data_IF_837157032195
#
_entry.id   IF_837157032195
#
_cell.length_a   1.000
_cell.length_b   1.000
_cell.length_c   1.000
_cell.angle_alpha   90.00
_cell.angle_beta   90.00
_cell.angle_gamma   90.00
#
_symmetry.space_group_name_H-M   'P 1'
#
loop_
_entity.id
_entity.type
_entity.pdbx_description
1 polymer ?
#
# COMPACT_ATOMS: atom_id res chain seq x y z
N UNK A 1 -7.57 16.30 3.10
CA UNK A 1 -9.15 15.45 3.12
C UNK A 1 -9.40 15.93 2.23
N UNK A 2 -10.61 14.57 1.62
CA UNK A 2 -10.95 14.44 0.14
C UNK A 2 -11.95 15.51 -0.20
N UNK A 3 -11.56 15.63 -1.74
CA UNK A 3 -12.93 17.46 -1.89
C UNK A 3 -14.17 16.82 -1.79
N UNK A 4 -15.16 17.84 -1.42
CA UNK A 4 -16.31 17.65 -1.00
C UNK A 4 -17.02 16.76 -2.23
N UNK A 5 -16.60 16.70 -3.72
CA UNK A 5 -17.54 16.03 -4.55
C UNK A 5 -17.60 14.83 -3.95
N UNK A 6 -16.51 13.96 -3.74
CA UNK A 6 -16.33 12.98 -3.33
C UNK A 6 -17.23 12.42 -2.26
N UNK A 7 -17.35 12.72 -1.41
CA UNK A 7 -18.21 12.86 -0.20
C UNK A 7 -20.05 12.83 -0.75
N UNK A 8 -20.21 13.71 -1.52
CA UNK A 8 -21.77 13.73 -1.97
C UNK A 8 -21.62 12.92 -3.60
N UNK A 9 -20.92 12.83 -4.16
CA UNK A 9 -21.24 12.23 -5.19
C UNK A 9 -21.62 10.15 -4.54
N UNK A 10 -21.69 9.51 -3.87
CA UNK A 10 -21.47 8.30 -3.41
C UNK A 10 -20.94 7.42 -4.01
N UNK A 11 -19.71 7.76 -4.67
CA UNK A 11 -18.88 7.26 -5.33
C UNK A 11 -18.00 6.25 -4.59
N UNK A 12 -17.94 4.70 -4.64
CA UNK A 12 -17.15 3.80 -3.72
C UNK A 12 -15.82 4.43 -3.62
N UNK A 13 -15.39 3.64 -2.47
CA UNK A 13 -14.09 3.83 -2.08
C UNK A 13 -13.17 2.34 -1.38
N UNK A 14 -12.25 2.19 -2.44
CA UNK A 14 -11.50 0.88 -1.31
C UNK A 14 -10.11 1.25 -0.71
N UNK A 15 -10.20 1.41 0.67
CA UNK A 15 -8.79 1.83 1.41
C UNK A 15 -8.30 0.60 1.98
N UNK A 16 -7.14 0.64 1.96
CA UNK A 16 -5.82 -0.15 2.08
C UNK A 16 -5.00 0.20 3.22
N UNK A 17 -4.88 -0.04 4.45
CA UNK A 17 -3.96 -0.08 5.45
C UNK A 17 -2.66 -1.13 5.76
N UNK A 18 -1.65 -0.76 6.25
CA UNK A 18 -0.44 -1.99 6.15
C UNK A 18 -0.05 -1.81 7.75
N UNK A 19 0.93 -2.64 8.08
CA UNK A 19 1.34 -2.33 9.87
C UNK A 19 2.23 -0.76 9.74
N UNK A 20 2.15 -0.32 11.07
CA UNK A 20 2.91 1.18 10.55
C UNK A 20 4.66 0.93 10.46
N UNK A 21 4.95 -0.08 10.24
CA UNK A 21 6.25 -0.75 11.03
C UNK A 21 6.74 -0.53 9.40
N UNK A 22 6.49 -1.92 8.84
CA UNK A 22 6.49 -2.10 7.66
C UNK A 22 6.37 -1.07 6.23
N UNK A 23 5.28 -0.22 6.63
CA UNK A 23 4.94 0.75 6.12
C UNK A 23 6.56 1.89 6.16
N UNK A 24 6.55 2.48 7.04
CA UNK A 24 7.41 3.40 7.60
C UNK A 24 8.84 2.82 6.74
N UNK A 25 9.00 1.49 6.68
CA UNK A 25 10.52 1.06 5.81
C UNK A 25 10.17 0.73 4.72
N UNK A 26 9.05 0.87 4.22
CA UNK A 26 8.97 0.80 2.79
C UNK A 26 8.60 2.65 2.18
N UNK A 27 8.31 3.30 2.81
CA UNK A 27 8.32 5.14 2.17
C UNK A 27 9.67 4.75 2.84
N UNK A 28 10.25 4.90 3.78
CA UNK A 28 11.89 5.28 3.75
C UNK A 28 12.56 4.77 2.73
N UNK A 29 12.99 3.43 2.22
CA UNK A 29 13.77 2.90 1.49
C UNK A 29 13.10 3.73 0.18
N UNK A 30 11.82 3.63 0.19
CA UNK A 30 11.38 4.15 -1.14
C UNK A 30 11.97 5.65 -1.84
N UNK A 31 11.72 6.68 -0.50
CA UNK A 31 12.51 7.69 -0.56
C UNK A 31 13.90 8.11 -1.27
N UNK A 32 14.94 7.44 -0.26
CA UNK A 32 15.92 7.00 -0.65
C UNK A 32 16.36 6.52 -1.67
N UNK A 33 15.48 5.76 -2.93
CA UNK A 33 16.23 5.68 -3.89
C UNK A 33 15.15 6.37 -5.24
N UNK A 34 15.01 7.51 -4.65
CA UNK A 34 14.18 8.34 -5.81
C UNK A 34 15.12 9.72 -5.20
N UNK A 35 15.66 10.05 -3.75
CA UNK A 35 16.34 11.28 -3.87
C UNK A 35 18.42 11.04 -3.99
N UNK A 36 18.68 9.94 -4.12
CA UNK A 36 19.91 9.85 -4.20
C UNK A 36 20.93 11.15 -5.29
N UNK A 37 20.16 11.48 -5.90
CA UNK A 37 21.07 12.69 -6.53
C UNK A 37 20.57 14.14 -6.63
N UNK A 38 20.00 14.44 -5.03
CA UNK A 38 19.31 15.19 -4.45
C UNK A 38 20.49 15.68 -3.21
N UNK A 39 21.11 14.61 -3.05
CA UNK A 39 21.73 14.96 -1.39
C UNK A 39 21.56 14.30 -0.25
N UNK A 40 22.23 14.44 0.66
CA UNK A 40 22.26 13.16 1.94
C UNK A 40 20.45 13.38 2.32
N UNK A 41 20.14 12.23 2.64
CA UNK A 41 18.89 12.47 3.29
C UNK A 41 18.82 12.41 4.57
N UNK A 42 17.96 12.04 5.54
CA UNK A 42 17.95 12.03 6.71
C UNK A 42 17.79 10.46 7.44
N UNK A 43 18.77 10.45 8.01
CA UNK A 43 19.11 8.91 8.76
C UNK A 43 17.43 8.23 9.09
N UNK A 44 17.64 6.87 9.14
CA UNK A 44 16.36 6.14 9.48
C UNK A 44 16.24 6.58 10.70
N UNK A 45 16.76 7.01 11.92
CA UNK A 45 16.05 6.79 12.98
C UNK A 45 15.29 8.53 13.02
N UNK A 46 16.15 9.54 12.36
CA UNK A 46 15.65 11.14 12.31
C UNK A 46 14.28 10.38 11.76
N UNK A 47 14.24 10.10 10.14
CA UNK A 47 13.15 9.67 9.80
C UNK A 47 11.85 8.93 10.57
N UNK A 48 12.43 8.14 11.16
CA UNK A 48 11.39 7.46 12.25
C UNK A 48 10.72 7.81 12.95
N UNK A 49 11.61 9.12 13.94
CA UNK A 49 11.19 9.97 14.75
C UNK A 49 10.63 10.91 14.39
N UNK A 50 10.27 11.29 12.72
CA UNK A 50 10.00 12.11 12.18
C UNK A 50 8.18 11.49 11.61
N UNK A 51 8.12 10.35 11.31
CA UNK A 51 7.12 8.93 11.04
C UNK A 51 6.13 9.32 12.24
N UNK A 52 6.56 8.73 13.22
CA UNK A 52 6.11 8.64 14.67
C UNK A 52 5.35 10.05 15.58
N UNK A 53 6.39 11.11 14.93
CA UNK A 53 5.33 12.30 15.46
C UNK A 53 4.59 13.05 14.34
N UNK A 54 4.24 11.89 13.09
CA UNK A 54 3.42 12.31 11.94
C UNK A 54 3.52 13.12 11.27
N UNK A 55 5.24 13.76 10.90
CA UNK A 55 5.75 14.54 9.94
C UNK A 55 6.15 13.47 8.82
N UNK A 56 5.36 13.23 8.22
CA UNK A 56 6.00 12.55 7.19
C UNK A 56 4.49 12.86 5.82
N UNK A 57 4.85 12.26 4.63
CA UNK A 57 4.50 12.45 3.43
C UNK A 57 2.50 12.52 3.81
N UNK A 58 1.70 13.27 3.50
CA UNK A 58 -0.54 12.15 3.58
C UNK A 58 -0.36 12.08 5.18
N UNK A 59 0.77 12.65 6.55
CA UNK A 59 0.75 11.97 7.88
C UNK A 59 -0.32 13.11 8.78
N UNK A 60 -0.38 12.69 10.00
CA UNK A 60 0.02 11.22 10.94
C UNK A 60 -0.91 9.92 10.24
N UNK A 61 0.31 8.99 10.19
CA UNK A 61 -0.44 7.74 9.31
C UNK A 61 -1.70 6.92 10.40
N UNK A 62 -1.37 7.01 11.47
CA UNK A 62 -2.37 6.58 12.27
C UNK A 62 -3.53 7.15 12.19
N UNK A 63 -3.69 8.40 12.39
CA UNK A 63 -4.75 9.16 12.26
C UNK A 63 -5.44 9.68 10.78
N UNK A 64 -4.59 9.24 9.57
CA UNK A 64 -5.03 9.05 8.41
C UNK A 64 -5.77 7.47 8.47
N UNK A 65 -5.16 6.36 8.88
CA UNK A 65 -6.00 4.88 9.00
C UNK A 65 -7.65 5.42 9.77
N UNK A 66 -7.22 6.01 10.96
CA UNK A 66 -8.49 5.71 11.53
C UNK A 66 -9.53 6.61 10.92
N UNK A 67 -9.04 7.60 10.63
CA UNK A 67 -10.12 8.64 9.93
C UNK A 67 -10.57 7.67 8.31
N UNK A 68 -10.00 6.88 8.08
CA UNK A 68 -10.89 5.95 7.08
C UNK A 68 -11.97 4.86 7.86
N UNK A 69 -10.75 4.24 8.99
CA UNK A 69 -11.79 3.28 9.69
C UNK A 69 -13.18 3.88 10.05
N UNK A 70 -13.16 4.98 10.67
CA UNK A 70 -14.47 6.04 11.13
C UNK A 70 -15.40 5.89 10.05
N UNK A 71 -15.05 5.95 8.41
CA UNK A 71 -16.04 6.29 7.64
C UNK A 71 -16.15 5.46 7.09
N UNK A 72 -15.35 4.21 7.01
CA UNK A 72 -15.98 2.65 6.63
C UNK A 72 -17.44 2.28 7.97
N UNK A 73 -16.99 2.48 9.30
CA UNK A 73 -17.70 2.64 10.25
C UNK A 73 -18.86 2.89 9.84
N UNK A 74 -19.25 4.26 9.65
CA UNK A 74 -20.56 5.39 9.29
C UNK A 74 -21.55 4.81 8.08
N UNK A 75 -20.20 4.12 6.84
CA UNK A 75 -21.11 3.60 5.74
C UNK A 75 -20.14 2.89 4.81
N UNK A 76 -20.37 1.46 5.44
CA UNK A 76 -20.08 0.18 4.87
C UNK A 76 -20.22 -0.19 3.25
N UNK A 77 -21.06 0.32 3.04
CA UNK A 77 -22.04 -0.41 1.79
C UNK A 77 -20.98 0.40 0.75
N UNK A 78 -20.37 2.06 1.11
CA UNK A 78 -19.70 2.44 0.49
C UNK A 78 -18.19 2.54 0.42
N UNK A 79 -17.76 2.02 1.23
CA UNK A 79 -16.40 1.94 1.62
C UNK A 79 -15.86 0.17 1.84
N UNK A 80 -14.74 -0.40 1.14
CA UNK A 80 -14.31 -1.65 1.22
C UNK A 80 -12.80 -1.40 1.87
N UNK A 81 -12.87 -1.73 3.81
CA UNK A 81 -11.80 -1.06 4.41
C UNK A 81 -10.83 -2.84 3.79
N UNK A 82 -9.28 -2.63 3.71
CA UNK A 82 -8.73 -3.63 3.37
C UNK A 82 -7.06 -3.67 4.44
N UNK A 83 -6.87 -5.00 4.79
CA UNK A 83 -5.67 -4.69 5.01
C UNK A 83 -4.42 -6.06 4.48
N UNK A 84 -2.87 -5.20 3.99
CA UNK A 84 -2.64 -5.59 3.05
C UNK A 84 -1.95 -6.86 3.44
N UNK A 85 -1.31 -7.23 5.38
CA UNK A 85 -1.27 -8.68 5.61
C UNK A 85 -2.20 -10.03 5.11
N UNK A 86 -3.59 -9.15 5.15
CA UNK A 86 -4.16 -10.41 5.05
C UNK A 86 -4.94 -10.54 4.18
N UNK A 87 -4.52 -9.59 2.87
CA UNK A 87 -4.81 -9.56 1.34
C UNK A 87 -3.34 -10.43 1.14
N UNK A 88 -2.26 -10.13 1.48
CA UNK A 88 -1.30 -10.89 0.88
C UNK A 88 -0.84 -12.64 1.25
N UNK A 89 -2.04 -13.14 2.63
CA UNK A 89 -1.78 -13.71 3.14
C UNK A 89 -2.34 -15.05 2.52
N UNK A 90 -3.90 -14.44 2.45
CA UNK A 90 -4.69 -15.54 1.52
C UNK A 90 -5.55 -14.41 0.35
N UNK A 91 -5.08 -14.34 -0.75
CA UNK A 91 -5.38 -12.83 -1.44
C UNK A 91 -6.81 -13.54 -2.43
N UNK A 92 -7.67 -14.67 -2.36
CA UNK A 92 -8.38 -14.88 -3.05
C UNK A 92 -9.84 -14.45 -2.54
N UNK A 93 -9.85 -14.78 -1.43
CA UNK A 93 -11.75 -14.16 -0.89
C UNK A 93 -11.40 -12.63 -0.67
N UNK A 94 -10.39 -11.66 -0.59
CA UNK A 94 -10.37 -10.11 -0.61
C UNK A 94 -10.53 -9.89 -2.19
N UNK A 95 -9.58 -10.51 -3.39
CA UNK A 95 -10.34 -9.85 -4.70
C UNK A 95 -11.86 -10.55 -4.75
N UNK A 96 -12.38 -11.21 -4.37
CA UNK A 96 -13.67 -11.60 -5.07
C UNK A 96 -14.59 -10.53 -4.32
N UNK A 97 -14.12 -10.51 -2.95
CA UNK A 97 -14.73 -9.23 -2.48
C UNK A 97 -14.83 -7.70 -3.03
N UNK A 98 -13.56 -7.89 -3.69
CA UNK A 98 -13.34 -6.55 -4.05
C UNK A 98 -14.19 -6.35 -5.29
N UNK A 99 -14.31 -7.49 -6.43
CA UNK A 99 -15.04 -7.64 -7.77
C UNK A 99 -16.81 -7.19 -6.97
N UNK A 100 -17.12 -7.91 -6.23
CA UNK A 100 -18.43 -7.90 -6.07
C UNK A 100 -18.34 -6.36 -5.37
N UNK A 101 -17.69 -5.76 -4.29
CA UNK A 101 -17.54 -4.43 -4.48
C UNK A 101 -17.90 -3.01 -5.55
N UNK A 102 -16.91 -3.47 -6.38
CA UNK A 102 -16.75 -2.89 -7.87
C UNK A 102 -17.82 -3.00 -8.43
N UNK A 103 -19.28 -4.05 -8.20
CA UNK A 103 -20.34 -4.34 -9.23
C UNK A 103 -19.77 -5.28 -10.14
N UNK A 104 -18.81 -6.09 -10.15
CA UNK A 104 -18.31 -7.22 -11.19
C UNK A 104 -18.08 -8.17 -10.85
N UNK A 105 -18.99 -9.05 -9.54
CA UNK A 105 -18.90 -10.14 -9.05
C UNK A 105 -18.62 -11.12 -9.91
N UNK A 106 -17.47 -12.09 -9.80
CA UNK A 106 -17.01 -13.24 -10.41
C UNK A 106 -18.79 -14.32 -10.59
N UNK A 107 -18.75 -14.92 -11.88
CA UNK A 107 -19.73 -15.94 -11.98
C UNK A 107 -18.63 -17.37 -11.40
N UNK A 108 -20.00 -17.95 -11.20
CA UNK A 108 -19.60 -19.81 -10.63
C UNK A 108 -19.71 -20.53 -11.64
N UNK A 109 -18.92 -19.62 -13.38
CA UNK A 109 -18.45 -20.63 -14.15
C UNK A 109 -16.98 -19.45 -14.19
N UNK A 110 -16.77 -18.74 -13.93
CA UNK A 110 -15.29 -17.75 -13.68
C UNK A 110 -14.74 -18.36 -12.86
N UNK A 111 -15.42 -18.49 -11.49
CA UNK A 111 -14.50 -19.16 -10.34
C UNK A 111 -14.17 -20.20 -10.63
N UNK A 112 -15.47 -21.66 -11.31
CA UNK A 112 -14.81 -23.20 -11.84
C UNK A 112 -13.97 -22.72 -12.74
N UNK A 113 -13.76 -21.89 -13.36
CA UNK A 113 -12.73 -21.80 -15.25
C UNK A 113 -11.23 -21.16 -14.45
N UNK A 114 -11.12 -20.79 -13.17
CA UNK A 114 -10.01 -20.41 -12.11
C UNK A 114 -9.33 -19.04 -12.86
N UNK A 115 -10.45 -18.18 -12.93
CA UNK A 115 -10.61 -17.05 -13.55
C UNK A 115 -10.01 -15.77 -12.37
N UNK A 116 -10.44 -15.89 -10.89
CA UNK A 116 -9.99 -15.57 -9.93
C UNK A 116 -8.48 -15.25 -9.58
N UNK A 117 -8.05 -17.07 -9.98
CA UNK A 117 -6.02 -17.24 -9.76
C UNK A 117 -6.01 -16.65 -10.71
N UNK A 118 -6.06 -16.21 -12.02
CA UNK A 118 -5.29 -15.77 -12.88
C UNK A 118 -5.72 -14.40 -13.02
N UNK A 119 -6.47 -13.50 -11.94
CA UNK A 119 -6.33 -12.08 -11.57
C UNK A 119 -5.36 -12.06 -11.09
N UNK A 120 -5.39 -13.07 -9.62
CA UNK A 120 -4.38 -13.02 -8.76
C UNK A 120 -2.92 -13.19 -8.87
N UNK A 121 -2.80 -14.07 -10.03
CA UNK A 121 -1.67 -14.30 -10.86
C UNK A 121 -0.74 -13.14 -11.26
N UNK A 122 -1.60 -12.55 -12.48
CA UNK A 122 -1.46 -11.43 -12.93
C UNK A 122 -1.42 -9.76 -12.21
N UNK A 123 -1.75 -9.95 -11.41
CA UNK A 123 -1.70 -8.44 -10.31
C UNK A 123 -0.36 -8.91 -9.11
N UNK A 124 -0.02 -10.17 -8.97
CA UNK A 124 0.94 -11.17 -8.20
C UNK A 124 2.10 -9.65 -8.24
N UNK A 125 2.68 -9.81 -6.57
CA UNK A 125 3.92 -9.26 -6.86
C UNK A 125 5.26 -9.82 -7.81
N UNK A 126 5.27 -10.88 -7.98
CA UNK A 126 6.50 -11.73 -8.70
C UNK A 126 5.74 -11.20 -9.70
N UNK A 127 4.42 -11.05 -10.33
CA UNK A 127 4.70 -11.37 -12.11
C UNK A 127 5.03 -9.42 -12.38
N UNK A 128 4.52 -9.05 -11.68
CA UNK A 128 4.39 -7.35 -11.79
C UNK A 128 5.76 -6.93 -11.53
N UNK A 129 6.34 -7.40 -10.72
CA UNK A 129 7.93 -6.79 -10.49
C UNK A 129 9.03 -7.67 -11.35
N UNK A 130 8.49 -8.67 -12.59
CA UNK A 130 9.35 -9.32 -13.14
C UNK A 130 9.12 -9.01 -14.46
N UNK A 131 7.95 -8.25 -15.01
CA UNK A 131 7.58 -7.36 -16.29
C UNK A 131 8.97 -6.53 -16.98
N UNK A 132 8.87 -6.83 -18.10
CA UNK A 132 10.07 -6.14 -18.48
C UNK A 132 10.47 -4.38 -18.63
N UNK A 133 9.06 -3.68 -18.16
CA UNK A 133 9.22 -2.03 -18.07
C UNK A 133 9.80 -1.60 -16.61
N UNK A 134 9.16 -3.03 -15.48
CA UNK A 134 9.39 -2.95 -14.37
C UNK A 134 11.01 -3.44 -14.10
N UNK A 135 11.56 -4.00 -14.82
CA UNK A 135 12.96 -4.17 -14.34
C UNK A 135 14.05 -3.13 -14.94
N UNK A 136 13.27 -2.67 -15.88
CA UNK A 136 14.66 -1.26 -16.71
C UNK A 136 14.29 -0.22 -15.86
N UNK A 137 15.51 0.47 -15.46
CA UNK A 137 15.71 0.80 -14.86
C UNK A 137 15.73 2.72 -16.22
N UNK A 138 14.99 2.86 -17.08
CA UNK A 138 13.95 3.54 -17.63
C UNK A 138 13.38 4.33 -16.88
N UNK A 139 13.74 5.31 -16.34
CA UNK A 139 12.91 6.52 -15.44
C UNK A 139 11.68 6.97 -16.81
N UNK A 140 10.30 6.89 -16.11
CA UNK A 140 9.12 7.62 -16.65
C UNK A 140 9.62 8.71 -16.69
N UNK A 141 9.90 9.16 -18.43
CA UNK A 141 10.10 10.89 -18.53
C UNK A 141 9.07 11.38 -18.23
N UNK A 142 7.78 10.95 -18.13
CA UNK A 142 6.58 12.08 -17.71
C UNK A 142 7.09 12.48 -15.68
N UNK A 143 7.40 11.66 -15.27
CA UNK A 143 7.07 11.60 -13.78
C UNK A 143 8.93 12.00 -13.24
N UNK A 144 9.12 13.05 -13.75
CA UNK A 144 10.01 13.84 -12.88
C UNK A 144 11.57 12.31 -12.37
N UNK A 145 11.58 11.28 -13.46
CA UNK A 145 12.80 10.53 -12.90
C UNK A 145 12.43 9.08 -11.92
N UNK A 146 11.34 8.86 -11.85
CA UNK A 146 10.91 7.68 -11.20
C UNK A 146 11.30 6.38 -12.47
N UNK A 147 11.78 5.80 -11.75
CA UNK A 147 12.27 4.31 -12.14
C UNK A 147 10.89 3.75 -11.80
N UNK A 148 10.39 2.50 -12.50
CA UNK A 148 9.51 1.75 -12.03
C UNK A 148 9.81 0.37 -11.14
N UNK A 149 10.90 -0.07 -11.19
CA UNK A 149 11.52 -0.69 -10.62
C UNK A 149 11.63 -0.57 -8.72
N UNK A 150 11.46 0.86 -8.60
CA UNK A 150 11.15 1.34 -7.41
C UNK A 150 9.90 0.91 -7.21
N UNK A 151 8.79 0.66 -7.16
CA UNK A 151 7.86 0.19 -6.55
C UNK A 151 7.86 -0.98 -6.56
N UNK A 152 8.20 -2.11 -7.03
CA UNK A 152 8.56 -3.48 -6.00
C UNK A 152 9.95 -3.78 -5.71
N UNK A 153 9.91 -3.42 -4.24
CA UNK A 153 11.16 -3.70 -3.71
C UNK A 153 11.27 -4.98 -2.86
N UNK A 154 10.49 -5.79 -2.24
CA UNK A 154 10.30 -6.86 -1.66
C UNK A 154 9.16 -7.70 -1.40
N UNK A 155 7.89 -6.77 -1.33
CA UNK A 155 6.77 -7.70 -0.99
C UNK A 155 6.40 -8.53 -0.52
N UNK A 156 6.67 -8.49 0.66
CA UNK A 156 6.88 -9.25 2.36
C UNK A 156 6.49 -8.90 3.38
N UNK A 157 5.74 -9.27 4.07
CA UNK A 157 5.31 -8.56 5.67
C UNK A 157 6.36 -8.98 6.45
N UNK A 158 7.18 -8.24 7.55
CA UNK A 158 7.61 -8.18 8.69
C UNK A 158 9.12 -7.73 8.25
N UNK A 159 9.55 -7.20 7.13
CA UNK A 159 10.67 -7.19 6.52
C UNK A 159 11.26 -5.49 7.54
N UNK A 160 10.44 -4.92 8.53
CA UNK A 160 11.03 -3.71 9.36
C UNK A 160 11.79 -4.55 10.68
N UNK A 161 11.57 -5.81 10.42
CA UNK A 161 12.84 -6.62 11.62
C UNK A 161 14.47 -6.73 10.91
N UNK A 162 14.54 -5.95 9.69
CA UNK A 162 15.97 -6.26 9.48
C UNK A 162 16.59 -4.80 9.34
N UNK A 163 15.21 -3.86 9.91
CA UNK A 163 15.95 -1.90 10.13
C UNK A 163 15.50 -1.67 11.22
N UNK A 164 14.15 -1.95 11.99
CA UNK A 164 14.44 -1.30 13.35
C UNK A 164 14.70 -2.03 14.24
N UNK A 165 15.15 -0.94 15.29
CA UNK A 165 15.39 -2.06 16.48
C UNK A 165 14.19 -2.15 17.27
N UNK A 166 14.28 -3.53 18.47
CA UNK A 166 13.53 -3.38 19.31
C UNK A 166 12.62 -1.94 19.95
N UNK A 167 13.37 -1.23 20.53
CA UNK A 167 12.94 -0.07 20.98
C UNK A 167 11.98 0.77 19.84
N UNK A 168 12.36 1.17 19.04
CA UNK A 168 11.73 1.58 17.89
C UNK A 168 10.56 1.30 17.34
N UNK A 169 10.58 -0.86 17.74
CA UNK A 169 9.22 -1.33 17.04
C UNK A 169 8.38 -0.90 18.51
N UNK A 170 8.92 -0.81 19.52
CA UNK A 170 7.83 -0.55 20.21
C UNK A 170 7.30 0.83 20.38
N UNK A 171 7.83 1.62 20.04
CA UNK A 171 7.56 2.84 20.15
C UNK A 171 6.39 3.48 19.22
N UNK A 172 6.05 2.50 18.14
CA UNK A 172 5.04 2.42 17.51
C UNK A 172 3.82 1.55 17.71
N UNK A 173 4.11 0.67 18.25
CA UNK A 173 3.03 -0.52 18.42
C UNK A 173 2.17 0.43 19.98
N UNK A 174 2.92 1.37 20.91
CA UNK A 174 2.43 1.80 21.74
C UNK A 174 1.42 3.19 21.38
#
# INVERSE_FOLDING_TARGET
LLPESISKSGCKIVYIWRDPKDTFISLWTFIQNQMIDYGPINSLEESFDMFCRGLSAYGPYLDHVLSYWKAYQDNPAQMLFLKYETMRADPLPYVKRLAEFMGYEFTAEEEKEGVVEKVVNLCSFETLKNLGHNKEEKAIKERAGLFNSAFFRKGKVGDWQNYLTPAMATRIDG
#
